data_IF_587731528882
#
_entry.id   IF_587731528882
#
_cell.length_a   1.000
_cell.length_b   1.000
_cell.length_c   1.000
_cell.angle_alpha   90.00
_cell.angle_beta   90.00
_cell.angle_gamma   90.00
#
_symmetry.space_group_name_H-M   'P 1'
#
loop_
_entity.id
_entity.type
_entity.pdbx_description
1 polymer ?
#
# COMPACT_ATOMS: atom_id res chain seq x y z
N UNK A 1 10.01 2.97 20.91
CA UNK A 1 9.18 2.12 19.48
C UNK A 1 10.03 3.15 18.48
N UNK A 2 9.95 2.74 17.33
CA UNK A 2 10.42 3.46 16.06
C UNK A 2 8.95 4.05 15.43
N UNK A 3 8.93 5.43 15.17
CA UNK A 3 7.90 6.16 15.06
C UNK A 3 7.62 5.83 13.38
N UNK A 4 8.14 4.84 12.26
CA UNK A 4 7.90 3.98 11.37
C UNK A 4 7.13 2.68 11.44
N UNK A 5 7.49 2.39 13.10
CA UNK A 5 7.02 1.11 12.85
C UNK A 5 5.26 1.55 13.68
N UNK A 6 5.05 2.07 13.84
CA UNK A 6 3.92 2.64 14.77
C UNK A 6 2.88 3.49 13.28
N UNK A 7 3.98 3.74 12.87
CA UNK A 7 2.79 4.58 11.17
C UNK A 7 2.58 3.48 10.46
N UNK A 8 3.38 2.39 10.19
CA UNK A 8 3.17 1.03 9.35
C UNK A 8 1.91 0.05 10.48
N UNK A 9 2.18 0.44 11.49
CA UNK A 9 0.42 -0.15 12.42
C UNK A 9 -0.67 0.34 12.12
N UNK A 10 -0.60 1.67 11.97
CA UNK A 10 -1.75 2.52 11.43
C UNK A 10 -2.20 2.39 10.93
N UNK A 11 -1.38 2.39 9.43
CA UNK A 11 -1.81 1.73 7.98
C UNK A 11 -2.46 0.86 7.85
N UNK A 12 -1.69 -0.40 8.14
CA UNK A 12 -2.33 -2.09 8.39
C UNK A 12 -3.69 -1.59 8.77
N UNK A 13 -3.90 -1.28 10.05
CA UNK A 13 -5.02 -0.85 11.04
C UNK A 13 -6.08 -0.76 10.45
N UNK A 14 -5.89 0.55 9.51
CA UNK A 14 -6.84 1.76 8.84
C UNK A 14 -7.32 1.52 7.43
N UNK A 15 -6.27 0.59 6.75
CA UNK A 15 -6.11 0.44 5.58
C UNK A 15 -7.94 -0.04 4.37
N UNK A 16 -8.49 -0.16 5.49
CA UNK A 16 -10.46 -0.22 5.06
C UNK A 16 -11.09 1.01 4.81
N UNK A 17 -10.22 1.95 5.32
CA UNK A 17 -10.82 3.33 5.31
C UNK A 17 -10.27 3.80 3.70
N UNK A 18 -9.56 2.99 3.03
CA UNK A 18 -8.59 3.91 1.82
C UNK A 18 -9.06 3.18 0.77
N UNK A 19 -10.40 3.22 0.58
CA UNK A 19 -11.40 2.89 -0.87
C UNK A 19 -11.18 3.08 -2.37
N UNK A 20 -9.68 3.52 -2.47
CA UNK A 20 -9.27 3.04 -3.76
C UNK A 20 -7.79 2.46 -3.77
N UNK A 21 -7.56 2.14 -2.62
CA UNK A 21 -6.08 1.58 -2.08
C UNK A 21 -6.33 -0.22 -1.69
N UNK A 22 -6.16 -1.02 -2.37
CA UNK A 22 -5.92 -2.00 -2.30
C UNK A 22 -4.45 -2.82 -1.80
N UNK A 23 -4.94 -3.67 -0.80
CA UNK A 23 -3.47 -3.88 -0.32
C UNK A 23 -3.43 -5.49 0.47
N UNK A 24 -2.51 -6.14 -0.51
CA UNK A 24 -2.15 -7.27 -0.39
C UNK A 24 -1.00 -8.13 -0.14
N UNK A 25 -0.59 -8.90 0.48
CA UNK A 25 0.54 -9.68 0.93
C UNK A 25 0.50 -10.66 0.60
N UNK A 26 2.08 -10.95 -0.27
CA UNK A 26 1.89 -12.23 -1.24
C UNK A 26 4.10 -12.53 -1.19
N UNK A 27 3.91 -13.87 -0.66
CA UNK A 27 5.12 -14.32 -0.22
C UNK A 27 5.99 -13.44 0.43
N UNK A 28 5.49 -13.12 1.39
CA UNK A 28 6.27 -12.00 2.37
C UNK A 28 6.49 -10.93 2.13
N UNK A 29 6.26 -10.42 0.89
CA UNK A 29 5.95 -9.35 0.01
C UNK A 29 4.69 -8.18 -0.07
N UNK A 30 4.11 -7.07 0.17
CA UNK A 30 3.44 -5.80 0.47
C UNK A 30 3.41 -5.72 -1.15
N UNK A 31 1.93 -5.63 -1.71
CA UNK A 31 1.56 -5.02 -2.80
C UNK A 31 0.36 -3.98 -2.03
N UNK A 32 0.39 -2.81 -3.24
CA UNK A 32 -0.16 -1.65 -2.72
C UNK A 32 -0.63 -1.28 -4.43
N UNK A 33 -1.78 -1.41 -4.56
CA UNK A 33 -2.67 -0.80 -6.20
C UNK A 33 -3.39 0.38 -5.66
N UNK A 34 -3.35 1.25 -6.79
CA UNK A 34 -4.80 2.45 -6.73
C UNK A 34 -5.18 1.60 -7.67
N UNK A 35 -6.22 1.71 -7.58
CA UNK A 35 -7.94 1.01 -8.15
C UNK A 35 -8.68 2.04 -8.88
N UNK A 36 -9.00 1.87 -9.38
CA UNK A 36 -10.03 2.99 -10.34
C UNK A 36 -11.63 2.62 -9.80
N UNK A 37 -12.74 3.11 -9.88
CA UNK A 37 -14.10 3.20 -10.11
C UNK A 37 -14.83 1.87 -10.17
N UNK A 38 -14.44 1.02 -10.57
CA UNK A 38 -14.55 -0.18 -11.50
C UNK A 38 -13.31 -1.48 -10.76
N UNK A 39 -12.69 -0.63 -9.70
CA UNK A 39 -11.82 -1.80 -9.34
C UNK A 39 -10.70 -2.34 -9.99
N UNK A 40 -10.30 -2.05 -10.87
CA UNK A 40 -8.96 -2.17 -12.02
C UNK A 40 -7.87 -1.55 -11.54
N UNK A 41 -6.87 -2.20 -11.41
CA UNK A 41 -5.50 -1.88 -11.06
C UNK A 41 -4.98 -0.55 -11.56
N UNK A 42 -4.54 0.78 -11.41
CA UNK A 42 -4.23 1.75 -12.14
C UNK A 42 -2.85 1.89 -12.28
N UNK A 43 -2.26 1.77 -11.13
CA UNK A 43 -0.47 1.42 -10.60
C UNK A 43 -0.53 0.77 -9.78
N UNK A 44 0.46 -0.29 -9.81
CA UNK A 44 0.59 -0.87 -8.41
C UNK A 44 2.66 -0.30 -7.99
N UNK A 45 2.57 -0.71 -6.55
CA UNK A 45 3.92 -0.39 -5.63
C UNK A 45 4.14 -2.01 -5.17
N UNK A 46 5.39 -1.85 -5.07
CA UNK A 46 5.67 -3.85 -4.30
C UNK A 46 7.07 -2.97 -3.25
N UNK A 47 7.14 -3.69 -1.91
CA UNK A 47 7.78 -3.70 -1.00
C UNK A 47 8.53 -4.66 0.38
N UNK A 48 9.13 -4.62 0.95
CA UNK A 48 8.96 -5.26 1.70
C UNK A 48 8.21 -5.09 3.43
N UNK A 49 7.84 -4.00 3.38
CA UNK A 49 7.07 -3.21 4.11
C UNK A 49 5.95 -2.53 3.53
N UNK A 50 4.38 -2.23 3.89
CA UNK A 50 3.42 -1.59 3.34
C UNK A 50 4.23 0.27 3.01
N UNK A 51 5.00 -0.07 3.78
CA UNK A 51 5.24 2.03 3.23
C UNK A 51 5.93 2.08 2.05
N UNK A 52 6.70 0.36 1.97
CA UNK A 52 7.95 0.45 0.67
C UNK A 52 6.92 0.46 -0.49
N UNK A 53 6.16 -0.56 -0.41
CA UNK A 53 4.95 -0.15 -1.54
C UNK A 53 4.56 1.13 -1.90
N UNK A 54 3.80 1.94 -0.73
CA UNK A 54 3.21 2.98 -1.06
C UNK A 54 4.19 4.01 -1.68
N UNK A 55 5.41 4.00 -1.17
CA UNK A 55 6.04 5.12 -1.90
C UNK A 55 6.87 4.45 -3.49
N UNK A 56 6.98 3.15 -3.57
CA UNK A 56 7.04 2.48 -5.33
C UNK A 56 5.87 2.96 -5.58
N UNK A 57 4.63 2.41 -4.91
CA UNK A 57 3.09 3.17 -6.06
C UNK A 57 3.67 4.63 -6.79
N UNK A 58 3.67 5.58 -5.44
CA UNK A 58 3.75 6.58 -5.47
C UNK A 58 5.07 7.19 -6.89
N UNK A 59 5.63 6.33 -6.56
CA UNK A 59 7.13 6.69 -7.96
C UNK A 59 6.81 6.46 -9.18
N UNK A 60 5.56 5.76 -9.47
CA UNK A 60 4.77 5.66 -10.70
C UNK A 60 4.21 6.43 -11.22
N UNK A 61 3.46 7.83 -10.30
CA UNK A 61 2.89 8.57 -10.59
C UNK A 61 3.37 9.98 -11.01
N UNK A 62 4.72 9.82 -10.75
CA UNK A 62 5.91 11.11 -10.70
C UNK A 62 6.98 11.17 -11.87
#
# INVERSE_FOLDING_TARGET
>A
MNEQKKIEQEIVEKQDHLKHLLFEEVNDAYIVSLNDSSGYAVVKGYGNTVIDAINDLHSGLI
#
